data_IF_379834541869
#
_entry.id   IF_379834541869
#
_cell.length_a   1.000
_cell.length_b   1.000
_cell.length_c   1.000
_cell.angle_alpha   90.00
_cell.angle_beta   90.00
_cell.angle_gamma   90.00
#
_symmetry.space_group_name_H-M   'P 1'
#
loop_
_entity.id
_entity.type
_entity.pdbx_description
1 polymer ?
#
# COMPACT_ATOMS: atom_id res chain seq x y z
N UNK A 1 -5.75 -39.78 -7.73
CA UNK A 1 -4.09 -39.24 -7.75
C UNK A 1 -2.96 -40.07 -7.40
N UNK A 2 -2.06 -40.77 -8.31
CA UNK A 2 -0.86 -41.75 -7.58
C UNK A 2 -0.20 -41.05 -6.47
N UNK A 3 -0.01 -41.84 -5.56
CA UNK A 3 1.03 -41.45 -4.43
C UNK A 3 2.30 -41.00 -4.97
N UNK A 4 3.22 -40.19 -5.12
CA UNK A 4 4.64 -40.37 -5.21
C UNK A 4 5.11 -41.56 -4.64
N UNK A 5 6.01 -41.98 -5.75
CA UNK A 5 7.08 -43.07 -5.40
C UNK A 5 7.48 -43.13 -4.22
N UNK A 6 8.48 -43.26 -3.36
CA UNK A 6 9.09 -43.60 -2.39
C UNK A 6 9.97 -43.22 -2.53
N UNK A 7 11.06 -43.76 -3.73
CA UNK A 7 12.62 -43.38 -4.36
C UNK A 7 12.39 -42.07 -4.54
N UNK A 8 11.08 -41.52 -5.10
CA UNK A 8 11.08 -40.01 -5.95
C UNK A 8 10.74 -39.19 -4.92
N UNK A 9 10.12 -39.35 -3.44
CA UNK A 9 9.91 -38.52 -2.39
C UNK A 9 11.48 -38.42 -1.78
N UNK A 10 11.91 -39.49 -1.51
CA UNK A 10 13.31 -39.37 -0.72
C UNK A 10 14.70 -38.84 -1.87
N UNK A 11 14.61 -38.57 -3.25
CA UNK A 11 15.28 -37.87 -3.58
C UNK A 11 15.32 -36.55 -3.88
N UNK A 12 14.16 -36.32 -3.69
CA UNK A 12 12.97 -34.84 -3.82
C UNK A 12 13.74 -34.40 -1.84
N UNK A 13 13.67 -34.97 -1.03
CA UNK A 13 13.85 -34.57 0.05
C UNK A 13 15.77 -34.44 0.50
N UNK A 14 15.98 -35.11 -0.16
CA UNK A 14 17.86 -35.04 -0.32
C UNK A 14 18.29 -34.42 -1.29
N UNK A 15 17.61 -33.63 -2.42
CA UNK A 15 18.12 -32.48 -2.90
C UNK A 15 17.89 -30.98 -1.98
N UNK A 16 16.40 -31.47 -1.59
CA UNK A 16 16.25 -30.15 -0.84
C UNK A 16 16.99 -30.27 0.21
N UNK A 17 17.58 -30.73 1.09
CA UNK A 17 18.42 -30.87 2.41
C UNK A 17 19.62 -30.08 1.51
N UNK A 18 20.47 -30.30 0.52
CA UNK A 18 21.51 -29.60 -0.04
C UNK A 18 21.21 -28.45 -0.28
N UNK A 19 20.07 -27.93 -0.72
CA UNK A 19 19.77 -26.10 -0.78
C UNK A 19 19.63 -25.74 0.59
N UNK A 20 19.26 -26.13 1.79
CA UNK A 20 18.87 -25.52 2.66
C UNK A 20 20.44 -25.64 3.27
N UNK A 21 21.32 -26.53 3.55
CA UNK A 21 22.72 -26.74 3.92
C UNK A 21 23.30 -25.65 2.88
N UNK A 22 23.59 -25.26 2.04
CA UNK A 22 23.70 -24.29 1.43
C UNK A 22 23.52 -22.88 1.55
N UNK A 23 22.20 -22.84 1.89
CA UNK A 23 21.34 -21.26 2.10
C UNK A 23 21.90 -20.93 3.98
N UNK A 24 21.93 -21.86 4.32
CA UNK A 24 22.41 -21.97 6.21
C UNK A 24 24.05 -21.37 5.87
N UNK A 25 24.83 -21.80 4.88
CA UNK A 25 25.89 -21.47 5.09
C UNK A 25 26.15 -19.53 4.58
N UNK A 26 25.35 -19.85 3.48
CA UNK A 26 25.00 -18.12 2.88
C UNK A 26 24.45 -17.16 3.40
N UNK A 27 24.03 -17.76 4.59
CA UNK A 27 23.46 -16.67 5.59
C UNK A 27 21.66 -16.42 4.94
N UNK A 28 20.66 -17.08 4.42
CA UNK A 28 19.75 -17.02 3.55
C UNK A 28 18.43 -17.38 4.26
N UNK A 29 18.38 -18.35 5.32
CA UNK A 29 17.59 -18.66 5.90
C UNK A 29 16.61 -17.82 6.68
N UNK A 30 15.38 -17.57 6.73
CA UNK A 30 14.18 -16.81 7.06
C UNK A 30 14.81 -17.42 8.68
N UNK A 31 14.11 -16.45 9.74
CA UNK A 31 13.88 -16.57 10.78
C UNK A 31 12.74 -17.82 11.37
N UNK A 32 13.40 -18.75 12.09
CA UNK A 32 11.66 -19.24 12.66
C UNK A 32 11.61 -20.50 12.12
N UNK A 33 10.54 -21.05 11.67
CA UNK A 33 9.91 -22.21 10.87
C UNK A 33 9.63 -21.93 9.88
N UNK A 34 10.22 -21.84 8.43
CA UNK A 34 9.61 -21.35 7.67
C UNK A 34 9.30 -22.50 6.42
N UNK A 35 8.66 -22.37 5.75
CA UNK A 35 8.07 -23.33 4.68
C UNK A 35 9.30 -23.03 3.52
N UNK A 36 8.86 -24.49 2.74
CA UNK A 36 10.01 -24.50 1.37
C UNK A 36 9.93 -23.26 0.45
N UNK A 37 8.19 -22.82 -0.10
CA UNK A 37 8.28 -21.53 -0.17
C UNK A 37 9.10 -20.39 0.27
N UNK A 38 8.74 -19.72 1.43
CA UNK A 38 9.53 -18.72 2.18
C UNK A 38 10.84 -19.00 2.14
N UNK A 39 11.53 -20.16 2.64
CA UNK A 39 13.14 -20.22 1.95
C UNK A 39 13.33 -19.56 0.86
N UNK A 40 12.88 -20.58 -0.41
CA UNK A 40 12.91 -20.42 -1.36
C UNK A 40 12.70 -18.68 -2.10
N UNK A 41 11.72 -18.02 -1.97
CA UNK A 41 11.14 -16.78 -2.01
C UNK A 41 12.56 -16.02 -1.57
N UNK A 42 12.78 -15.89 -0.42
CA UNK A 42 14.22 -15.22 0.35
C UNK A 42 15.22 -15.62 -0.80
N UNK A 43 15.93 -16.57 -1.00
CA UNK A 43 16.82 -16.94 -1.19
C UNK A 43 16.81 -16.43 -2.74
N UNK A 44 15.97 -16.59 -3.32
CA UNK A 44 15.67 -15.73 -5.06
C UNK A 44 16.04 -14.33 -4.67
N UNK A 45 15.16 -13.73 -3.75
CA UNK A 45 15.27 -12.18 -3.56
C UNK A 45 16.62 -11.76 -3.60
N UNK A 46 17.60 -12.75 -2.49
CA UNK A 46 19.01 -12.56 -2.04
C UNK A 46 19.68 -12.68 -3.22
N UNK A 47 19.45 -13.67 -4.29
CA UNK A 47 20.33 -13.73 -5.26
C UNK A 47 20.09 -13.28 -6.64
N UNK A 48 18.73 -12.67 -6.48
CA UNK A 48 18.62 -12.21 -8.08
C UNK A 48 18.02 -12.99 -9.30
N UNK A 49 17.93 -14.03 -8.60
CA UNK A 49 17.12 -15.32 -9.68
C UNK A 49 16.16 -16.04 -9.31
N UNK A 50 15.37 -17.10 -10.15
CA UNK A 50 14.33 -18.20 -9.86
C UNK A 50 14.43 -19.44 -9.38
N UNK A 51 16.25 -19.71 -9.18
CA UNK A 51 16.19 -20.46 -9.76
C UNK A 51 15.41 -21.59 -7.90
N UNK A 52 15.44 -20.87 -6.69
CA UNK A 52 15.03 -21.58 -5.67
C UNK A 52 13.30 -22.18 -6.05
N UNK A 53 12.61 -21.11 -6.39
CA UNK A 53 11.35 -21.02 -6.09
C UNK A 53 10.92 -21.90 -7.10
N UNK A 54 12.01 -22.19 -8.64
CA UNK A 54 11.54 -22.92 -9.50
C UNK A 54 11.93 -24.29 -9.03
N UNK A 55 12.82 -24.65 -8.20
CA UNK A 55 13.32 -25.67 -7.68
C UNK A 55 11.72 -26.53 -6.71
N UNK A 56 11.17 -25.60 -5.93
CA UNK A 56 10.40 -25.77 -4.73
C UNK A 56 8.91 -26.38 -5.79
N UNK A 57 8.60 -25.23 -6.42
CA UNK A 57 6.96 -25.36 -7.00
C UNK A 57 7.31 -26.44 -8.09
N UNK A 58 8.23 -27.04 -8.76
CA UNK A 58 8.74 -27.84 -9.98
C UNK A 58 8.93 -28.95 -9.81
N UNK A 59 9.60 -29.13 -9.02
CA UNK A 59 10.37 -30.49 -8.50
C UNK A 59 10.04 -31.33 -7.13
N UNK A 60 9.89 -29.98 -6.01
CA UNK A 60 9.98 -30.38 -4.90
C UNK A 60 8.69 -30.86 -4.29
N UNK A 61 7.53 -30.04 -4.61
CA UNK A 61 6.20 -30.26 -4.00
C UNK A 61 5.45 -31.24 -5.10
N UNK A 62 5.93 -31.27 -6.18
CA UNK A 62 5.67 -32.36 -6.90
C UNK A 62 5.75 -33.68 -6.96
N UNK A 63 7.46 -34.10 -6.77
CA UNK A 63 7.73 -34.96 -6.01
C UNK A 63 7.81 -35.37 -4.67
N UNK A 64 7.46 -34.77 -3.64
CA UNK A 64 7.01 -34.82 -2.20
C UNK A 64 5.55 -35.26 -1.73
N UNK A 65 4.48 -34.26 -2.54
CA UNK A 65 3.16 -35.01 -2.03
C UNK A 65 2.22 -34.58 -3.43
N UNK A 66 3.09 -34.80 -4.65
CA UNK A 66 1.78 -34.99 -5.47
C UNK A 66 1.42 -33.73 -6.56
N UNK A 67 0.85 -33.97 -7.41
CA UNK A 67 0.42 -33.23 -7.85
C UNK A 67 1.31 -31.61 -8.56
N UNK A 68 1.46 -31.32 -10.27
CA UNK A 68 2.30 -30.52 -10.90
C UNK A 68 1.61 -30.78 -12.23
N UNK A 69 1.49 -29.88 -13.06
CA UNK A 69 1.84 -29.99 -14.87
C UNK A 69 2.97 -29.19 -15.50
N UNK A 70 4.13 -29.98 -15.77
CA UNK A 70 5.31 -29.38 -15.83
C UNK A 70 6.79 -29.98 -14.96
N UNK A 71 6.30 -30.92 -14.24
CA UNK A 71 7.42 -30.93 -13.44
C UNK A 71 8.76 -31.81 -13.96
N UNK A 72 10.03 -30.82 -13.42
CA UNK A 72 11.54 -30.84 -13.67
C UNK A 72 11.69 -32.33 -13.74
N UNK A 73 12.87 -32.58 -14.78
CA UNK A 73 13.45 -34.09 -14.54
C UNK A 73 14.39 -34.43 -13.56
N UNK A 74 14.69 -35.39 -13.05
CA UNK A 74 15.47 -35.45 -11.65
C UNK A 74 17.15 -34.85 -11.87
N UNK A 75 17.30 -34.82 -13.79
CA UNK A 75 18.62 -34.41 -14.45
C UNK A 75 18.64 -32.74 -14.14
N UNK A 76 17.26 -32.13 -14.66
CA UNK A 76 17.42 -30.59 -14.26
C UNK A 76 17.38 -30.26 -13.10
N UNK A 77 16.91 -30.78 -12.18
CA UNK A 77 16.68 -30.64 -10.78
C UNK A 77 18.31 -30.43 -9.81
N UNK A 78 18.75 -31.64 -10.37
CA UNK A 78 20.10 -31.80 -9.78
C UNK A 78 21.33 -30.64 -10.56
N UNK A 79 20.47 -30.09 -11.64
CA UNK A 79 21.56 -28.93 -12.49
C UNK A 79 21.12 -27.34 -11.38
N UNK A 80 19.39 -27.56 -10.68
CA UNK A 80 19.52 -26.58 -10.14
C UNK A 80 19.71 -26.35 -8.96
N UNK A 81 20.16 -27.18 -8.43
CA UNK A 81 20.74 -27.83 -6.90
C UNK A 81 22.42 -27.18 -6.88
N UNK A 82 22.89 -27.63 -8.04
CA UNK A 82 24.61 -27.50 -8.18
C UNK A 82 24.51 -25.98 -8.83
N UNK A 83 23.85 -25.07 -9.32
CA UNK A 83 23.55 -23.69 -9.57
C UNK A 83 23.03 -23.18 -7.95
N UNK A 84 22.41 -23.57 -7.28
CA UNK A 84 22.07 -23.08 -5.69
C UNK A 84 23.48 -23.49 -4.65
N UNK A 85 23.80 -24.30 -4.81
CA UNK A 85 24.67 -24.72 -4.10
C UNK A 85 26.08 -23.92 -4.50
N UNK A 86 26.35 -23.55 -5.33
CA UNK A 86 27.53 -22.76 -5.57
C UNK A 86 26.87 -21.17 -4.68
N UNK A 87 28.39 -20.35 -4.16
CA UNK A 87 27.93 -19.12 -3.06
C UNK A 87 27.35 -18.80 -3.69
N UNK A 88 26.06 -18.10 -3.39
CA UNK A 88 25.56 -16.95 -4.23
C UNK A 88 26.65 -15.72 -4.54
N UNK A 89 26.52 -15.03 -4.97
CA UNK A 89 28.10 -13.60 -5.25
C UNK A 89 26.87 -12.88 -4.55
N UNK A 90 27.52 -13.07 -2.62
CA UNK A 90 26.85 -11.78 -2.40
C UNK A 90 27.04 -10.68 -3.27
N UNK A 91 26.38 -9.63 -2.82
CA UNK A 91 26.72 -8.38 -3.58
C UNK A 91 27.69 -8.03 -3.03
N UNK A 92 28.71 -7.74 -3.92
CA UNK A 92 30.09 -7.44 -3.63
C UNK A 92 30.26 -6.44 -2.51
N UNK A 93 30.21 -6.35 -0.95
CA UNK A 93 30.52 -5.48 -0.11
C UNK A 93 30.89 -3.95 -1.15
N UNK A 94 29.95 -3.08 -1.64
CA UNK A 94 30.54 -2.15 -2.62
C UNK A 94 31.62 -1.40 -1.57
N UNK A 95 32.80 -1.40 -1.88
CA UNK A 95 33.39 -0.05 -0.56
C UNK A 95 33.03 1.09 -0.90
N UNK A 96 32.86 1.84 0.02
CA UNK A 96 32.63 3.16 0.16
C UNK A 96 33.98 3.85 -0.12
N UNK A 97 33.72 4.69 -1.61
CA UNK A 97 34.64 5.12 -2.72
C UNK A 97 34.69 6.50 -2.30
N UNK A 98 35.72 6.75 -1.89
CA UNK A 98 35.59 8.54 -1.67
C UNK A 98 35.70 8.98 -3.04
N UNK A 99 35.18 10.22 -3.35
CA UNK A 99 35.29 10.65 -4.85
C UNK A 99 34.73 9.95 -5.91
N UNK A 100 34.21 8.98 -5.67
CA UNK A 100 33.01 8.41 -7.36
C UNK A 100 31.89 8.93 -6.48
N UNK A 101 30.79 8.83 -7.22
CA UNK A 101 29.21 9.00 -7.27
C UNK A 101 28.90 7.55 -7.35
N UNK A 102 29.11 6.96 -8.34
CA UNK A 102 28.78 5.74 -8.83
C UNK A 102 29.60 4.57 -9.18
N UNK A 103 29.42 3.15 -8.76
CA UNK A 103 30.04 2.05 -9.80
C UNK A 103 28.84 0.90 -10.32
N UNK A 104 29.66 0.82 -11.65
CA UNK A 104 29.04 0.20 -12.36
C UNK A 104 30.40 -1.34 -13.22
N UNK A 105 29.82 -2.51 -12.88
CA UNK A 105 30.51 -3.42 -13.24
C UNK A 105 31.97 -3.11 -13.12
N UNK A 106 32.47 -2.51 -11.58
CA UNK A 106 33.82 -2.08 -11.05
C UNK A 106 34.13 -0.80 -11.74
N UNK A 107 33.68 -0.22 -12.21
CA UNK A 107 33.83 1.11 -13.29
C UNK A 107 33.80 2.02 -12.08
N UNK A 108 34.31 3.09 -11.81
CA UNK A 108 34.32 4.01 -11.11
C UNK A 108 33.89 5.01 -11.53
N UNK A 109 32.17 6.11 -11.29
CA UNK A 109 31.87 7.16 -12.28
C UNK A 109 32.35 8.34 -11.22
N UNK A 110 32.51 9.61 -11.48
CA UNK A 110 32.34 11.18 -10.81
C UNK A 110 31.39 11.60 -10.81
N UNK A 111 29.86 10.74 -11.66
CA UNK A 111 29.06 11.29 -11.17
C UNK A 111 28.25 10.68 -11.46
N UNK A 112 26.69 10.60 -10.97
CA UNK A 112 25.55 9.49 -11.17
C UNK A 112 25.10 9.77 -12.60
N UNK A 113 25.06 11.04 -12.92
CA UNK A 113 24.54 11.16 -14.37
C UNK A 113 25.21 10.90 -15.28
N UNK A 114 26.71 10.21 -15.28
CA UNK A 114 27.65 9.88 -16.42
C UNK A 114 27.83 8.42 -16.27
N UNK A 115 27.39 7.64 -15.03
CA UNK A 115 27.01 6.24 -14.97
C UNK A 115 25.64 5.87 -15.65
N UNK A 116 24.58 6.38 -15.26
CA UNK A 116 23.44 6.01 -15.81
C UNK A 116 23.65 5.75 -17.38
N UNK A 117 24.39 6.98 -17.99
CA UNK A 117 24.53 7.16 -19.76
C UNK A 117 25.35 6.01 -19.93
N UNK A 118 26.45 5.74 -19.10
CA UNK A 118 27.56 4.70 -19.28
C UNK A 118 26.89 3.06 -19.79
N UNK A 119 26.05 3.04 -18.55
CA UNK A 119 25.73 2.04 -17.97
C UNK A 119 24.97 0.67 -19.08
N UNK A 120 24.50 -0.52 -19.35
CA UNK A 120 24.33 -1.04 -20.22
C UNK A 120 22.85 -1.64 -19.24
N UNK A 121 22.21 -2.07 -20.51
CA UNK A 121 20.63 -2.21 -19.90
C UNK A 121 20.22 -3.74 -19.17
N UNK A 122 19.74 -3.27 -18.04
CA UNK A 122 19.71 -4.71 -16.69
C UNK A 122 20.77 -4.19 -15.90
N UNK A 123 21.82 -3.21 -16.38
CA UNK A 123 22.76 -2.74 -15.27
C UNK A 123 22.13 -2.13 -13.67
N UNK A 124 23.21 -2.66 -12.98
CA UNK A 124 23.19 -2.55 -11.63
C UNK A 124 24.21 -1.56 -11.20
N UNK A 125 23.93 -0.23 -10.76
CA UNK A 125 24.38 0.74 -10.56
C UNK A 125 24.44 1.19 -8.87
N UNK A 126 25.70 0.70 -8.23
CA UNK A 126 25.82 0.98 -7.18
C UNK A 126 26.19 2.76 -7.06
N UNK A 127 25.16 3.34 -5.85
CA UNK A 127 25.40 4.41 -6.12
C UNK A 127 26.17 4.77 -4.49
N UNK A 128 27.23 5.61 -4.28
CA UNK A 128 27.82 5.95 -3.85
C UNK A 128 27.53 7.05 -2.58
N UNK A 129 28.04 7.26 -0.59
CA UNK A 129 27.25 8.33 -0.02
C UNK A 129 27.70 9.46 -0.66
N UNK A 130 26.68 10.38 -0.62
CA UNK A 130 26.48 11.73 -0.88
C UNK A 130 24.79 12.27 -1.50
N UNK A 131 25.27 13.67 -1.52
CA UNK A 131 24.09 14.43 -2.23
C UNK A 131 24.28 14.51 -3.87
N UNK A 132 23.58 13.73 -4.69
CA UNK A 132 24.03 14.17 -5.77
C UNK A 132 23.08 14.88 -6.18
N UNK A 133 22.77 16.35 -7.13
CA UNK A 133 22.00 17.43 -7.45
C UNK A 133 21.76 17.10 -8.59
N UNK A 134 22.13 16.09 -9.45
CA UNK A 134 21.99 15.56 -10.78
C UNK A 134 20.40 15.17 -11.16
N UNK A 135 19.28 15.97 -11.83
CA UNK A 135 17.87 15.41 -11.98
C UNK A 135 18.72 13.80 -12.96
N UNK A 136 17.87 12.89 -12.96
CA UNK A 136 18.26 11.94 -13.78
C UNK A 136 16.57 11.62 -14.20
N UNK A 137 16.66 10.89 -15.58
CA UNK A 137 15.76 9.95 -16.04
C UNK A 137 15.88 8.91 -16.45
N UNK A 138 15.23 7.69 -16.16
CA UNK A 138 16.02 6.41 -16.03
C UNK A 138 15.04 5.98 -17.23
N UNK A 139 15.16 5.70 -18.95
CA UNK A 139 14.75 5.45 -19.78
C UNK A 139 15.18 4.03 -20.67
N UNK A 140 15.20 3.17 -19.35
CA UNK A 140 15.43 1.51 -19.71
C UNK A 140 16.09 1.07 -18.48
N UNK A 141 16.16 -0.36 -18.47
CA UNK A 141 15.99 -1.17 -17.06
C UNK A 141 17.30 -1.15 -17.04
N UNK A 142 17.43 -0.29 -15.51
CA UNK A 142 18.56 -0.45 -14.70
C UNK A 142 18.01 -0.19 -13.16
N UNK A 143 18.47 -0.93 -12.45
CA UNK A 143 18.96 -0.99 -10.97
C UNK A 143 19.65 0.00 -10.74
N UNK A 144 19.24 1.06 -9.66
CA UNK A 144 19.92 2.11 -8.97
C UNK A 144 20.05 1.44 -7.21
N UNK A 145 21.09 1.38 -6.98
CA UNK A 145 21.26 0.89 -5.38
C UNK A 145 22.22 1.43 -4.25
N UNK A 146 21.76 2.07 -3.48
CA UNK A 146 22.01 3.08 -2.77
C UNK A 146 23.02 2.53 -1.65
N UNK A 147 24.58 2.66 -1.59
CA UNK A 147 25.82 2.02 -0.83
C UNK A 147 25.26 2.90 0.70
N UNK A 148 25.39 1.82 1.81
CA UNK A 148 25.50 2.18 3.01
C UNK A 148 23.86 2.43 3.60
N UNK A 149 23.80 2.66 4.74
CA UNK A 149 22.75 2.56 5.25
C UNK A 149 21.79 3.84 4.64
N UNK A 150 20.09 3.82 4.71
CA UNK A 150 19.16 4.29 4.48
C UNK A 150 19.12 6.34 4.87
N UNK A 151 19.10 7.33 4.01
CA UNK A 151 19.70 8.36 4.03
C UNK A 151 21.38 9.15 3.66
N UNK A 152 22.27 7.74 3.77
CA UNK A 152 23.11 8.29 3.13
C UNK A 152 23.53 8.81 1.52
N UNK A 153 22.46 8.53 0.80
CA UNK A 153 22.51 8.52 -0.77
C UNK A 153 21.06 9.38 -0.95
N UNK A 154 21.67 10.36 -1.22
CA UNK A 154 20.01 11.65 -1.85
C UNK A 154 20.77 11.80 -3.09
N UNK A 155 19.32 11.53 -3.44
CA UNK A 155 19.10 12.15 -5.28
C UNK A 155 18.31 13.14 -4.69
N UNK A 156 19.06 14.36 -5.11
CA UNK A 156 18.62 15.92 -5.16
C UNK A 156 18.31 16.75 -6.44
N UNK A 157 16.59 17.43 -6.52
CA UNK A 157 16.70 18.33 -7.58
C UNK A 157 16.26 19.71 -6.87
N UNK A 158 16.43 20.63 -7.51
CA UNK A 158 15.88 21.98 -7.42
C UNK A 158 15.27 22.63 -8.30
N UNK A 159 14.97 21.90 -9.44
CA UNK A 159 14.24 22.40 -10.34
C UNK A 159 13.29 21.45 -11.13
N UNK A 160 13.80 20.37 -11.30
CA UNK A 160 13.27 19.09 -12.07
C UNK A 160 12.87 17.97 -10.89
N UNK A 161 11.54 17.06 -11.39
CA UNK A 161 12.00 15.83 -10.71
C UNK A 161 13.25 15.46 -10.31
N UNK A 162 13.63 14.90 -9.40
CA UNK A 162 14.83 14.73 -8.67
C UNK A 162 15.29 13.27 -9.71
N UNK A 163 14.14 12.05 -9.27
CA UNK A 163 14.18 10.89 -10.71
C UNK A 163 13.10 10.68 -11.11
N UNK A 164 13.01 10.73 -12.64
CA UNK A 164 11.96 10.24 -13.29
C UNK A 164 12.22 8.96 -13.87
N UNK A 165 11.09 7.73 -14.08
CA UNK A 165 11.01 5.88 -14.61
C UNK A 165 10.22 6.11 -15.33
N UNK A 166 11.17 6.12 -16.67
CA UNK A 166 10.17 6.08 -18.57
C UNK A 166 10.51 4.89 -19.00
N UNK A 167 10.53 3.23 -18.02
CA UNK A 167 10.66 2.60 -18.85
C UNK A 167 10.59 0.84 -17.61
N UNK A 168 9.89 -0.14 -18.01
CA UNK A 168 9.93 -1.81 -17.80
C UNK A 168 11.20 -1.64 -16.99
N UNK A 169 11.49 -2.37 -16.06
CA UNK A 169 11.91 -3.26 -15.39
C UNK A 169 13.40 -2.15 -14.40
N UNK A 170 13.05 -1.07 -14.19
CA UNK A 170 13.95 0.06 -13.46
C UNK A 170 13.58 -0.50 -11.99
N UNK A 171 14.79 -0.26 -11.60
CA UNK A 171 14.63 -0.88 -9.89
C UNK A 171 15.15 0.06 -9.03
N UNK A 172 14.81 0.57 -7.97
CA UNK A 172 15.42 1.47 -6.77
C UNK A 172 15.87 0.80 -5.64
N UNK A 173 16.77 0.97 -5.20
CA UNK A 173 16.62 0.31 -3.44
C UNK A 173 17.50 1.49 -2.83
N UNK A 174 17.28 1.29 -1.52
CA UNK A 174 17.91 2.18 -0.56
C UNK A 174 18.48 3.86 -0.99
N UNK A 175 17.74 4.47 -1.32
CA UNK A 175 17.99 5.94 -1.60
C UNK A 175 16.89 6.44 -1.11
N UNK A 176 17.61 8.15 -0.87
CA UNK A 176 16.90 9.05 -0.72
C UNK A 176 16.41 9.98 -2.05
N UNK A 177 14.78 10.42 -2.54
CA UNK A 177 14.59 11.08 -3.90
C UNK A 177 14.27 12.34 -2.88
N UNK A 178 14.99 13.63 -3.29
CA UNK A 178 14.33 15.06 -3.30
C UNK A 178 14.14 15.69 -3.68
N UNK A 179 13.31 16.80 -3.41
CA UNK A 179 12.95 18.03 -3.83
C UNK A 179 13.36 19.29 -2.82
N UNK A 180 13.96 19.97 -3.52
CA UNK A 180 14.47 21.38 -2.77
C UNK A 180 13.85 22.69 -3.81
N UNK A 181 14.16 23.78 -3.03
CA UNK A 181 14.00 25.36 -3.87
C UNK A 181 12.56 25.29 -3.70
N UNK A 182 11.91 26.04 -5.09
CA UNK A 182 10.57 26.94 -5.41
C UNK A 182 9.68 25.41 -5.76
N UNK A 183 8.58 25.57 -5.70
CA UNK A 183 7.51 24.61 -6.48
C UNK A 183 7.29 25.57 -7.81
N UNK A 184 7.26 25.37 -9.23
CA UNK A 184 6.78 25.84 -10.20
C UNK A 184 5.60 24.32 -10.83
N UNK A 185 4.90 25.32 -12.02
CA UNK A 185 4.38 24.19 -12.84
C UNK A 185 5.32 23.27 -13.54
N UNK A 186 6.58 23.08 -13.60
CA UNK A 186 7.08 22.05 -14.72
C UNK A 186 7.77 20.93 -13.68
N UNK A 187 7.85 20.98 -12.49
CA UNK A 187 8.69 20.46 -11.26
C UNK A 187 7.91 20.07 -10.07
N UNK A 188 6.69 19.82 -10.13
CA UNK A 188 5.57 19.04 -9.00
C UNK A 188 5.44 17.82 -8.17
N UNK A 189 6.80 17.46 -8.39
CA UNK A 189 6.87 16.34 -7.81
C UNK A 189 8.50 15.75 -7.34
N UNK A 190 8.91 14.79 -6.31
CA UNK A 190 10.10 14.48 -6.22
C UNK A 190 10.39 13.19 -7.02
N UNK A 191 9.80 12.20 -7.48
CA UNK A 191 9.44 11.25 -7.98
C UNK A 191 8.76 11.12 -9.09
N UNK A 192 8.96 11.21 -10.31
CA UNK A 192 8.03 10.80 -11.53
C UNK A 192 8.17 9.42 -11.80
N UNK A 193 6.87 8.30 -11.72
CA UNK A 193 6.44 7.77 -12.27
C UNK A 193 6.25 7.75 -13.98
N UNK A 194 6.23 7.98 -14.85
CA UNK A 194 6.17 8.37 -15.88
C UNK A 194 5.62 7.34 -16.83
N UNK A 195 6.68 6.01 -16.64
CA UNK A 195 5.96 5.14 -17.84
C UNK A 195 6.27 3.51 -16.93
N UNK A 196 5.83 2.43 -16.86
CA UNK A 196 6.24 1.08 -16.71
C UNK A 196 6.27 0.34 -15.68
N UNK A 197 6.68 -0.58 -15.05
CA UNK A 197 6.61 -1.09 -14.44
C UNK A 197 7.95 -1.39 -13.00
N UNK A 198 8.05 -0.47 -12.72
CA UNK A 198 9.15 0.02 -11.76
C UNK A 198 8.65 -0.40 -10.38
N UNK A 199 10.19 -1.24 -9.86
CA UNK A 199 10.11 -1.69 -8.57
C UNK A 199 10.87 -0.37 -7.43
N UNK A 200 10.39 -0.27 -6.53
CA UNK A 200 10.77 1.07 -5.49
C UNK A 200 10.77 -0.01 -4.23
N UNK A 201 11.99 -0.30 -3.48
CA UNK A 201 12.37 -0.83 -2.61
C UNK A 201 13.15 -0.22 -1.30
N UNK A 202 12.26 0.29 -0.21
CA UNK A 202 13.57 0.27 1.30
C UNK A 202 14.40 1.98 0.64
N UNK A 203 12.88 2.92 -0.29
CA UNK A 203 13.63 3.99 -0.10
C UNK A 203 12.58 5.00 0.33
N UNK A 204 13.16 6.36 0.59
CA UNK A 204 12.36 7.61 1.27
C UNK A 204 11.84 8.70 -0.26
N UNK A 205 11.14 9.03 0.36
CA UNK A 205 10.35 10.26 -1.13
C UNK A 205 10.17 11.54 -0.25
N UNK A 206 11.08 12.59 -0.64
CA UNK A 206 11.12 13.81 0.46
C UNK A 206 10.34 14.59 -0.57
N UNK A 207 8.94 15.71 -0.76
CA UNK A 207 8.61 16.07 -1.16
C UNK A 207 8.91 17.46 -1.66
N UNK A 208 9.71 17.69 -0.36
CA UNK A 208 9.82 19.20 0.08
C UNK A 208 9.06 20.61 -0.40
N UNK A 209 8.96 21.37 -1.23
CA UNK A 209 8.08 22.48 -1.66
C UNK A 209 6.48 21.40 -2.51
N UNK A 210 6.71 20.39 -2.98
CA UNK A 210 6.17 19.82 -4.02
C UNK A 210 5.21 18.53 -3.27
N UNK A 211 4.93 17.99 -4.86
CA UNK A 211 4.54 16.50 -4.17
C UNK A 211 5.14 15.47 -3.95
N UNK A 212 5.42 14.54 -3.24
CA UNK A 212 5.85 13.47 -3.28
C UNK A 212 6.37 12.63 -4.61
N UNK A 213 5.35 11.98 -4.60
CA UNK A 213 5.36 10.73 -6.57
C UNK A 213 4.25 11.07 -7.05
N UNK A 214 4.13 11.31 -7.96
CA UNK A 214 3.47 11.40 -9.57
C UNK A 214 3.78 9.48 -10.09
N UNK A 215 2.43 8.85 -10.45
CA UNK A 215 2.36 7.46 -11.05
C UNK A 215 1.44 8.60 -12.33
N UNK A 216 2.18 8.80 -13.46
CA UNK A 216 1.17 8.95 -14.98
C UNK A 216 0.19 7.86 -15.23
N UNK A 217 -0.41 7.94 -15.86
CA UNK A 217 -1.42 7.82 -17.12
C UNK A 217 -1.01 6.43 -17.23
N UNK A 218 -1.01 5.31 -17.04
CA UNK A 218 -1.08 3.90 -17.33
C UNK A 218 0.49 2.86 -16.82
N UNK A 219 0.82 3.79 -16.04
CA UNK A 219 1.98 3.35 -15.07
C UNK A 219 1.59 2.34 -14.19
N UNK A 220 2.78 1.08 -13.75
CA UNK A 220 1.94 0.03 -13.03
C UNK A 220 3.79 -0.01 -11.96
N UNK A 221 3.97 0.55 -11.70
CA UNK A 221 5.31 0.71 -10.17
C UNK A 221 4.35 -0.52 -8.93
N UNK A 222 5.58 -0.70 -8.52
CA UNK A 222 5.30 -1.26 -6.76
C UNK A 222 6.35 -0.60 -6.09
N UNK A 223 5.74 -0.36 -4.54
CA UNK A 223 6.91 0.00 -4.06
C UNK A 223 6.61 -0.61 -2.35
N UNK A 224 7.81 -0.59 -1.84
CA UNK A 224 7.70 -1.32 -0.78
C UNK A 224 8.44 -1.02 -0.13
N UNK A 225 8.20 -1.12 1.41
CA UNK A 225 8.85 -0.60 2.76
C UNK A 225 9.65 0.80 2.35
N UNK A 226 8.58 1.62 1.90
CA UNK A 226 9.45 3.01 1.46
C UNK A 226 8.56 3.83 2.26
N UNK A 227 8.78 5.15 2.49
CA UNK A 227 8.66 6.36 3.36
C UNK A 227 8.38 7.40 2.50
N UNK A 228 7.02 8.00 1.84
CA UNK A 228 6.90 9.30 1.42
C UNK A 228 6.46 10.55 2.90
N UNK A 229 7.15 11.41 2.73
CA UNK A 229 7.24 12.50 3.80
C UNK A 229 7.36 14.30 3.36
N UNK A 230 7.29 15.08 4.11
CA UNK A 230 7.22 16.29 4.29
C UNK A 230 7.13 16.62 2.28
N UNK A 231 5.62 16.97 2.33
CA UNK A 231 5.13 17.43 0.95
C UNK A 231 4.73 18.51 0.91
N UNK A 232 5.26 19.34 0.59
CA UNK A 232 4.36 20.96 0.62
C UNK A 232 2.93 20.82 -0.46
N UNK A 233 2.85 19.61 -0.98
CA UNK A 233 1.42 19.44 -1.54
C UNK A 233 0.85 18.20 -1.50
N UNK A 234 0.98 17.28 -2.00
CA UNK A 234 0.24 15.40 -2.07
C UNK A 234 1.59 14.45 -1.36
N UNK A 235 1.21 13.63 -1.19
CA UNK A 235 2.51 12.71 -0.81
C UNK A 235 2.46 11.77 -1.97
N UNK A 236 1.28 11.16 -2.36
CA UNK A 236 0.90 10.11 -4.14
C UNK A 236 0.09 10.87 -4.42
N UNK A 237 0.61 11.16 -6.28
CA UNK A 237 -1.03 11.53 -7.04
C UNK A 237 -1.03 10.43 -7.58
N UNK A 238 -2.11 9.41 -8.07
CA UNK A 238 -2.30 8.34 -9.21
C UNK A 238 -2.92 8.56 -10.19
N UNK A 239 -2.54 8.97 -11.72
CA UNK A 239 -3.38 9.24 -12.70
C UNK A 239 -4.11 8.06 -13.27
N UNK A 240 -5.27 8.64 -13.99
CA UNK A 240 -6.15 7.44 -14.44
C UNK A 240 -5.49 6.29 -15.31
N UNK A 241 -6.34 5.30 -15.21
CA UNK A 241 -5.88 3.98 -15.53
C UNK A 241 -4.21 3.41 -15.71
N UNK A 242 -3.49 4.06 -14.21
CA UNK A 242 -2.42 3.76 -13.94
C UNK A 242 -2.69 2.78 -12.68
N UNK A 243 -2.13 1.56 -12.31
CA UNK A 243 -2.22 0.54 -11.23
C UNK A 243 -1.19 0.87 -10.66
N UNK A 244 -1.10 0.99 -9.28
CA UNK A 244 -0.09 1.56 -8.38
C UNK A 244 -0.13 0.19 -7.55
N UNK A 245 1.22 -0.07 -6.76
CA UNK A 245 0.68 -1.46 -5.65
C UNK A 245 1.74 -0.80 -4.34
N UNK A 246 1.37 -0.50 -3.36
CA UNK A 246 2.34 -0.11 -2.06
C UNK A 246 1.88 -1.17 -0.89
N UNK A 247 3.08 -1.82 -0.33
CA UNK A 247 3.14 -2.50 0.41
C UNK A 247 4.06 -2.09 1.19
N UNK A 248 3.53 -2.46 2.53
CA UNK A 248 4.27 -1.66 3.97
C UNK A 248 4.68 -0.31 3.96
N UNK A 249 4.12 0.43 2.88
CA UNK A 249 4.62 1.80 2.98
C UNK A 249 4.22 3.00 3.94
N UNK A 250 4.55 3.97 4.34
CA UNK A 250 4.07 4.96 4.81
C UNK A 250 4.08 5.88 4.50
N UNK A 251 3.54 7.34 4.63
CA UNK A 251 2.84 8.51 3.96
C UNK A 251 2.60 9.17 4.98
N UNK A 252 2.94 10.25 5.17
CA UNK A 252 3.04 11.29 6.67
C UNK A 252 3.68 12.69 6.22
N UNK A 253 2.98 13.82 6.90
CA UNK A 253 3.50 15.07 6.61
C UNK A 253 3.46 15.82 4.69
N UNK A 254 2.09 15.36 4.61
CA UNK A 254 1.52 16.08 3.63
C UNK A 254 0.74 16.96 3.64
N UNK A 255 0.50 18.17 2.77
CA UNK A 255 0.25 19.30 2.81
C UNK A 255 -1.77 19.36 2.41
N UNK A 256 -1.28 19.03 1.06
CA UNK A 256 -2.90 18.05 0.29
C UNK A 256 -3.21 16.78 0.97
N UNK A 257 -3.62 15.87 0.21
CA UNK A 257 -4.11 14.45 0.25
C UNK A 257 -2.62 13.66 0.00
N UNK A 258 -2.51 12.62 1.45
CA UNK A 258 -1.90 11.76 1.49
C UNK A 258 -1.60 11.06 0.03
N UNK A 259 -2.64 10.40 -0.27
CA UNK A 259 -2.86 9.73 -1.03
C UNK A 259 -4.04 10.24 -1.77
N UNK A 260 -3.69 10.60 -3.20
CA UNK A 260 -4.62 11.27 -4.14
C UNK A 260 -5.07 9.72 -5.45
N UNK A 261 -6.28 9.42 -5.92
CA UNK A 261 -6.34 8.07 -6.71
C UNK A 261 -7.71 8.26 -7.77
N UNK A 262 -7.14 8.54 -9.00
CA UNK A 262 -7.67 8.57 -10.39
C UNK A 262 -7.60 7.47 -11.08
N UNK A 263 -6.27 6.71 -10.58
CA UNK A 263 -6.71 5.12 -11.54
C UNK A 263 -6.80 4.11 -10.49
N UNK A 264 -6.04 2.92 -10.78
CA UNK A 264 -6.01 1.67 -9.64
C UNK A 264 -5.21 1.98 -8.47
N UNK A 265 -4.98 1.69 -7.75
CA UNK A 265 -4.43 1.58 -6.47
C UNK A 265 -4.13 0.29 -5.54
N UNK A 266 -3.41 -0.18 -4.87
CA UNK A 266 -3.69 -1.25 -3.95
C UNK A 266 -2.75 -0.56 -2.70
N UNK A 267 -3.17 -0.83 -2.03
CA UNK A 267 -2.34 -0.58 -0.67
C UNK A 267 -2.77 -1.65 0.51
N UNK A 268 -1.17 -2.42 1.30
CA UNK A 268 -1.48 -3.60 1.98
C UNK A 268 -0.37 -3.03 3.12
N UNK A 269 -1.01 -3.12 4.22
CA UNK A 269 0.18 -3.01 5.48
C UNK A 269 0.29 -1.38 5.46
N UNK A 270 0.05 -0.40 4.58
CA UNK A 270 0.39 1.09 4.74
C UNK A 270 -0.16 1.42 5.95
N UNK A 271 0.36 3.05 6.03
CA UNK A 271 0.35 4.22 7.24
C UNK A 271 0.00 4.98 6.39
N UNK A 272 -1.16 6.02 6.25
CA UNK A 272 -1.41 7.03 5.80
C UNK A 272 -1.47 8.08 7.08
N UNK A 273 -0.74 8.66 7.52
CA UNK A 273 -0.63 10.15 8.81
C UNK A 273 -0.50 11.55 8.86
N UNK A 274 -0.83 12.14 9.23
CA UNK A 274 -0.26 13.31 10.00
C UNK A 274 -0.32 14.36 8.44
N UNK A 275 -1.47 14.22 8.00
CA UNK A 275 -1.81 15.18 6.48
C UNK A 275 -2.32 16.26 7.25
N UNK A 276 -1.94 17.65 6.79
CA UNK A 276 -2.43 18.86 6.77
C UNK A 276 -4.16 19.07 6.03
N UNK A 277 -4.08 17.66 5.18
CA UNK A 277 -5.76 17.19 4.23
C UNK A 277 -6.30 15.72 4.88
N UNK A 278 -6.72 15.12 3.60
CA UNK A 278 -6.86 14.25 3.48
C UNK A 278 -6.37 12.84 3.59
N UNK A 279 -6.73 12.24 4.10
CA UNK A 279 -5.15 10.80 4.16
C UNK A 279 -5.48 10.45 3.06
N UNK A 280 -6.91 9.77 2.40
CA UNK A 280 -6.94 9.13 0.89
C UNK A 280 -8.05 10.02 0.50
N UNK A 281 -8.13 10.43 -0.81
CA UNK A 281 -9.16 10.99 -1.83
C UNK A 281 -8.91 9.63 -3.06
N UNK A 282 -10.42 9.21 -2.98
CA UNK A 282 -10.59 7.62 -4.18
C UNK A 282 -11.40 8.68 -4.98
N UNK A 283 -11.26 9.15 -6.60
CA UNK A 283 -12.43 9.77 -7.47
C UNK A 283 -12.80 8.64 -8.48
N UNK A 284 -12.13 8.40 -9.26
CA UNK A 284 -12.84 7.53 -10.71
C UNK A 284 -12.15 6.14 -10.65
N UNK A 285 -11.08 5.42 -10.01
CA UNK A 285 -10.16 4.46 -10.42
C UNK A 285 -10.63 3.64 -9.13
N UNK A 286 -10.02 2.22 -9.13
CA UNK A 286 -10.54 1.19 -8.06
C UNK A 286 -9.34 1.59 -7.02
N UNK A 287 -9.78 1.20 -5.97
CA UNK A 287 -8.74 2.13 -4.60
C UNK A 287 -9.00 0.58 -3.87
N UNK A 288 -8.42 0.39 -3.24
CA UNK A 288 -8.07 -0.88 -2.81
C UNK A 288 -6.87 -0.87 -1.38
N UNK A 289 -7.37 -0.84 -0.15
CA UNK A 289 -6.93 -1.42 0.76
C UNK A 289 -7.05 -1.83 1.66
N UNK A 290 -5.88 -2.90 2.13
CA UNK A 290 -6.30 -3.82 3.15
C UNK A 290 -4.52 -3.89 4.48
N UNK A 291 -5.62 -3.72 5.52
CA UNK A 291 -4.67 -3.92 6.79
C UNK A 291 -3.71 -2.63 7.01
N UNK A 292 -4.06 -1.52 6.33
CA UNK A 292 -4.16 -0.31 6.40
C UNK A 292 -4.23 0.72 7.64
N UNK A 293 -3.81 1.47 7.97
CA UNK A 293 -3.93 2.63 8.84
C UNK A 293 -3.94 3.72 8.62
N UNK A 294 -4.96 4.69 8.73
CA UNK A 294 -4.76 5.78 8.55
C UNK A 294 -5.61 7.10 9.65
N UNK A 295 -4.60 7.70 9.87
CA UNK A 295 -4.88 8.24 11.49
C UNK A 295 -4.30 9.86 11.46
N UNK A 296 -4.59 10.55 12.56
CA UNK A 296 -4.23 11.89 12.78
C UNK A 296 -4.10 13.00 11.14
N UNK A 297 -4.55 12.50 10.34
CA UNK A 297 -5.20 13.35 9.32
C UNK A 297 -5.95 14.57 9.69
N UNK A 298 -6.08 15.92 9.13
CA UNK A 298 -6.71 17.33 9.57
C UNK A 298 -7.88 17.01 8.58
N UNK A 299 -8.29 16.29 7.78
CA UNK A 299 -9.43 16.25 6.87
C UNK A 299 -10.28 15.05 7.44
N UNK A 300 -10.63 14.56 6.29
CA UNK A 300 -11.19 13.55 6.13
C UNK A 300 -10.67 12.15 6.35
N UNK A 301 -10.54 11.09 6.69
CA UNK A 301 -9.62 10.28 6.51
C UNK A 301 -9.45 8.93 5.32
N UNK A 302 -10.52 8.70 4.92
CA UNK A 302 -10.90 8.06 3.41
C UNK A 302 -12.10 9.03 2.80
N UNK A 303 -12.01 10.05 1.72
CA UNK A 303 -12.66 10.69 1.28
C UNK A 303 -12.87 10.10 -0.54
N UNK A 304 -14.29 9.19 -0.40
CA UNK A 304 -14.68 9.15 -1.96
C UNK A 304 -15.63 9.98 -2.17
N UNK A 305 -15.36 9.95 -4.02
CA UNK A 305 -16.40 10.77 -5.03
C UNK A 305 -16.55 10.43 -6.10
N UNK A 306 -16.73 11.18 -7.05
CA UNK A 306 -16.92 10.81 -8.87
C UNK A 306 -16.93 9.55 -8.60
N UNK A 307 -18.21 8.97 -8.37
CA UNK A 307 -18.65 7.08 -8.10
C UNK A 307 -17.52 6.42 -7.66
N UNK A 308 -16.19 6.73 -7.21
CA UNK A 308 -15.44 5.98 -6.71
C UNK A 308 -15.94 4.61 -6.25
N UNK A 309 -15.53 3.14 -6.15
CA UNK A 309 -15.74 2.29 -5.43
C UNK A 309 -14.56 1.52 -4.21
N UNK A 310 -14.20 2.33 -3.79
CA UNK A 310 -13.00 1.80 -2.76
C UNK A 310 -13.29 1.05 -2.16
N UNK A 311 -12.53 -0.38 -1.97
CA UNK A 311 -12.28 -1.88 -0.78
C UNK A 311 -11.71 -1.30 0.16
N UNK A 312 -12.12 -1.24 1.40
CA UNK A 312 -11.16 -1.31 2.71
C UNK A 312 -11.58 -2.74 3.48
N UNK A 313 -10.37 -3.61 3.65
CA UNK A 313 -10.53 -4.42 4.11
C UNK A 313 -9.73 -4.70 5.66
N UNK A 314 -9.69 -4.77 6.89
CA UNK A 314 -8.91 -5.22 8.35
C UNK A 314 -7.96 -3.90 8.65
N UNK A 315 -9.03 -2.81 8.05
CA UNK A 315 -8.28 -1.24 8.38
C UNK A 315 -8.80 -0.51 9.38
N UNK A 316 -8.02 0.28 9.96
CA UNK A 316 -7.96 1.33 10.96
C UNK A 316 -8.22 2.65 10.44
N UNK A 317 -9.22 3.24 10.72
CA UNK A 317 -9.20 4.89 10.21
C UNK A 317 -9.82 5.67 11.24
N UNK A 318 -8.37 6.57 12.10
CA UNK A 318 -8.90 7.30 13.28
C UNK A 318 -8.43 8.94 13.45
N UNK A 319 -8.98 9.09 14.59
CA UNK A 319 -8.77 10.62 15.00
C UNK A 319 -8.09 11.54 13.53
N UNK A 320 -9.26 11.12 12.57
CA UNK A 320 -9.16 12.25 11.87
C UNK A 320 -9.74 13.84 11.65
N UNK A 321 -9.89 14.73 11.77
CA UNK A 321 -9.47 16.25 11.98
C UNK A 321 -11.21 16.35 11.38
N UNK A 322 -11.65 15.22 10.48
CA UNK A 322 -13.12 15.56 10.09
C UNK A 322 -14.20 14.10 10.06
N UNK A 323 -14.99 13.59 9.29
CA UNK A 323 -14.96 12.18 8.92
C UNK A 323 -14.61 11.13 9.16
N UNK A 324 -14.21 10.21 9.66
CA UNK A 324 -13.39 9.07 9.13
C UNK A 324 -13.41 8.19 7.91
N UNK A 325 -14.81 8.22 6.81
CA UNK A 325 -14.98 7.74 6.10
C UNK A 325 -16.43 9.00 5.20
N UNK A 326 -15.88 9.85 4.25
CA UNK A 326 -16.99 10.32 3.77
C UNK A 326 -17.71 9.81 1.98
N UNK A 327 -18.55 9.79 2.01
CA UNK A 327 -19.20 9.02 0.71
C UNK A 327 -20.06 9.74 -0.03
N UNK A 328 -19.70 10.78 -1.20
CA UNK A 328 -20.39 11.58 -1.91
C UNK A 328 -20.10 11.36 -3.51
N UNK A 329 -20.75 12.03 -3.85
CA UNK A 329 -20.65 12.19 -5.62
C UNK A 329 -20.70 11.05 -6.38
N UNK A 330 -21.86 10.02 -5.81
CA UNK A 330 -21.93 8.89 -6.67
C UNK A 330 -21.28 7.58 -6.31
N UNK A 331 -20.41 7.53 -5.11
CA UNK A 331 -19.48 6.55 -4.71
C UNK A 331 -20.13 6.03 -3.95
N UNK A 332 -19.51 4.30 -4.16
CA UNK A 332 -19.83 3.25 -3.38
C UNK A 332 -18.57 2.37 -2.87
N UNK A 333 -19.05 2.70 -1.23
CA UNK A 333 -17.53 2.08 -0.24
C UNK A 333 -18.44 0.84 -0.63
N UNK A 334 -17.39 -0.17 -0.26
CA UNK A 334 -16.94 -1.64 0.67
C UNK A 334 -15.91 -1.54 1.66
N UNK A 335 -16.69 -1.89 3.09
CA UNK A 335 -15.89 -1.72 4.65
C UNK A 335 -16.34 -3.64 5.23
N UNK A 336 -14.99 -4.03 4.92
CA UNK A 336 -15.15 -5.33 5.64
C UNK A 336 -14.23 -5.29 6.81
N UNK A 337 -14.42 -5.72 7.97
CA UNK A 337 -13.67 -5.80 9.74
C UNK A 337 -13.26 -4.67 9.48
N UNK A 338 -13.43 -3.53 9.81
CA UNK A 338 -13.11 -1.93 9.54
C UNK A 338 -13.17 -1.41 11.30
N UNK A 339 -12.10 -0.73 11.11
CA UNK A 339 -12.56 -0.27 13.03
C UNK A 339 -12.54 1.32 12.58
N UNK A 340 -13.34 2.65 12.71
CA UNK A 340 -13.90 3.68 12.65
C UNK A 340 -14.00 4.26 13.61
N UNK A 341 -12.84 5.15 14.21
CA UNK A 341 -12.30 5.37 16.04
C UNK A 341 -12.44 7.03 15.95
N UNK A 342 -12.66 7.44 17.22
CA UNK A 342 -11.97 8.84 17.57
C UNK A 342 -12.03 9.48 16.37
N UNK A 343 -12.28 9.97 15.47
CA UNK A 343 -12.76 11.29 14.57
C UNK A 343 -13.78 12.21 15.07
N UNK A 344 -12.88 13.02 14.59
CA UNK A 344 -13.96 14.38 15.14
C UNK A 344 -14.95 14.33 14.38
N UNK A 345 -15.83 14.38 13.69
CA UNK A 345 -17.09 14.17 12.91
C UNK A 345 -17.26 12.83 13.02
N UNK A 346 -18.12 12.63 12.07
CA UNK A 346 -18.64 10.92 11.81
C UNK A 346 -17.67 10.06 11.79
N UNK A 347 -17.98 8.68 11.99
CA UNK A 347 -17.25 7.58 11.90
C UNK A 347 -17.04 7.43 10.00
N UNK A 348 -18.72 6.88 9.97
CA UNK A 348 -19.02 7.31 8.65
C UNK A 348 -19.93 8.16 7.96
N UNK A 349 -19.64 8.62 6.90
CA UNK A 349 -20.34 9.77 6.35
C UNK A 349 -21.04 9.70 5.09
N UNK A 350 -22.08 9.41 4.72
CA UNK A 350 -22.82 8.96 3.43
C UNK A 350 -23.60 9.87 3.11
N UNK A 351 -23.30 10.69 2.44
CA UNK A 351 -23.57 12.20 1.36
C UNK A 351 -24.68 11.05 0.49
N UNK A 352 -24.45 11.57 -0.80
CA UNK A 352 -25.02 11.37 -2.21
C UNK A 352 -24.42 9.70 -2.40
N UNK A 353 -23.99 8.80 -1.48
CA UNK A 353 -23.68 7.68 -2.07
C UNK A 353 -24.20 6.77 -1.71
N UNK A 354 -23.29 5.47 -1.48
CA UNK A 354 -23.62 4.05 -1.08
C UNK A 354 -22.71 3.76 -0.06
N UNK A 355 -22.85 2.92 0.86
CA UNK A 355 -21.84 2.20 1.54
C UNK A 355 -22.47 0.42 1.71
N UNK A 356 -21.28 -0.51 1.70
CA UNK A 356 -21.59 -1.54 2.62
C UNK A 356 -20.63 -1.83 3.48
N UNK A 357 -21.32 -2.00 4.60
CA UNK A 357 -20.20 -2.52 5.36
C UNK A 357 -20.71 -3.65 6.56
N UNK A 358 -19.61 -3.81 6.23
CA UNK A 358 -19.72 -5.66 7.34
C UNK A 358 -18.53 -5.85 8.34
N UNK A 359 -19.31 -6.89 9.36
CA UNK A 359 -18.35 -6.78 10.31
C UNK A 359 -17.13 -6.13 11.34
N UNK A 360 -17.64 -4.64 10.84
CA UNK A 360 -16.87 -3.41 11.43
C UNK A 360 -17.37 -2.68 12.66
N UNK A 361 -16.33 -1.86 13.01
CA UNK A 361 -16.38 -1.10 14.27
C UNK A 361 -16.25 0.41 14.19
N UNK A 362 -17.30 0.87 14.80
CA UNK A 362 -17.91 2.58 14.77
C UNK A 362 -18.07 3.02 15.68
N UNK A 363 -16.99 3.44 16.64
CA UNK A 363 -16.52 4.03 17.75
C UNK A 363 -16.20 5.31 18.31
N UNK A 364 -16.81 5.59 19.41
CA UNK A 364 -16.10 6.70 20.12
C UNK A 364 -15.50 8.47 18.85
N UNK A 365 -16.44 8.15 17.68
CA UNK A 365 -16.72 9.22 17.29
C UNK A 365 -16.91 10.68 17.49
N UNK A 366 -17.05 11.80 17.21
CA UNK A 366 -17.16 12.99 18.25
C UNK A 366 -18.76 13.50 17.71
N UNK A 367 -19.34 12.87 16.36
CA UNK A 367 -20.69 12.93 16.45
C UNK A 367 -21.55 11.68 15.92
N UNK A 368 -22.09 11.27 14.65
CA UNK A 368 -22.39 10.25 14.34
C UNK A 368 -21.76 9.03 14.06
N UNK A 369 -22.07 7.70 14.75
CA UNK A 369 -21.37 6.40 13.94
C UNK A 369 -21.49 6.54 13.14
N UNK A 370 -22.41 6.37 12.37
CA UNK A 370 -22.86 6.15 11.06
C UNK A 370 -24.15 7.37 10.44
N UNK A 371 -23.65 8.20 9.83
CA UNK A 371 -24.81 9.71 9.02
C UNK A 371 -25.12 9.24 7.50
N UNK A 372 -26.22 9.08 7.13
CA UNK A 372 -26.98 8.79 5.89
C UNK A 372 -27.69 10.13 5.77
N UNK A 373 -27.23 10.78 4.77
CA UNK A 373 -27.79 12.01 4.30
C UNK A 373 -27.71 12.31 2.79
N UNK A 374 -28.32 13.68 2.34
CA UNK A 374 -28.68 14.02 0.75
C UNK A 374 -28.91 12.82 -0.52
N UNK A 375 -29.60 11.78 0.01
CA UNK A 375 -30.01 10.33 -0.84
C UNK A 375 -28.97 9.30 -1.20
N UNK A 376 -28.48 9.43 0.29
CA UNK A 376 -27.58 8.25 0.84
C UNK A 376 -28.00 6.92 1.09
N UNK A 377 -27.46 6.03 1.28
CA UNK A 377 -27.87 4.28 1.61
C UNK A 377 -26.87 3.86 2.08
N UNK A 378 -26.84 2.94 2.70
CA UNK A 378 -25.63 2.67 3.76
C UNK A 378 -26.60 0.94 4.00
N UNK A 379 -25.38 0.12 3.61
CA UNK A 379 -26.04 -1.81 4.53
C UNK A 379 -25.10 -1.77 5.45
N UNK A 380 -25.64 -2.10 6.75
CA UNK A 380 -24.57 -2.50 7.37
C UNK A 380 -25.08 -3.95 8.38
N UNK A 381 -24.38 -4.65 8.47
CA UNK A 381 -24.16 -6.18 8.62
C UNK A 381 -23.54 -6.21 9.54
N UNK A 382 -23.26 -7.42 10.58
CA UNK A 382 -22.14 -7.91 11.76
C UNK A 382 -21.94 -6.31 12.44
N UNK A 383 -21.87 -5.68 12.89
CA UNK A 383 -21.51 -4.35 13.23
C UNK A 383 -21.93 -4.08 14.18
N UNK A 384 -20.48 -3.19 15.09
CA UNK A 384 -21.07 -2.32 16.34
C UNK A 384 -20.77 -0.64 16.04
N UNK A 385 -21.74 -0.19 16.54
CA UNK A 385 -22.13 1.16 16.29
C UNK A 385 -21.93 1.90 17.75
N UNK A 386 -21.08 2.38 18.56
CA UNK A 386 -21.25 2.16 20.19
C UNK A 386 -20.22 3.27 20.17
N UNK A 387 -21.04 4.15 21.69
CA UNK A 387 -19.71 5.03 22.24
C UNK A 387 -19.61 6.26 21.34
N UNK A 388 -20.67 6.72 20.65
CA UNK A 388 -20.65 8.00 19.49
C UNK A 388 -20.95 8.88 20.36
N UNK A 389 -20.64 10.21 19.97
CA UNK A 389 -21.38 11.86 21.07
C UNK A 389 -22.10 12.30 20.31
N UNK A 390 -22.75 11.82 20.00
CA UNK A 390 -23.93 11.94 19.13
C UNK A 390 -24.81 10.67 19.12
N UNK A 391 -26.01 10.49 17.69
CA UNK A 391 -26.79 9.09 17.61
C UNK A 391 -25.86 8.29 17.04
N UNK A 392 -26.01 6.79 17.38
CA UNK A 392 -24.99 5.49 17.00
C UNK A 392 -25.47 5.85 15.14
N UNK A 393 -26.58 5.91 14.72
CA UNK A 393 -26.94 6.17 13.54
C UNK A 393 -27.71 7.13 13.18
N UNK A 394 -27.95 7.80 12.24
CA UNK A 394 -28.70 9.63 11.64
C UNK A 394 -29.30 9.08 10.26
N UNK A 395 -30.63 8.77 9.85
CA UNK A 395 -31.25 8.69 8.59
C UNK A 395 -31.97 9.90 8.28
N UNK A 396 -31.16 10.44 7.07
CA UNK A 396 -32.23 11.54 6.81
C UNK A 396 -33.41 11.24 5.59
N UNK A 397 -34.33 12.55 6.06
CA UNK A 397 -35.04 12.22 4.54
C UNK A 397 -34.93 11.79 3.25
N UNK A 398 -35.64 10.95 2.62
CA UNK A 398 -35.37 10.63 1.42
C UNK A 398 -34.19 9.55 1.14
N UNK A 399 -33.05 9.29 2.43
CA UNK A 399 -32.40 8.09 2.73
C UNK A 399 -32.97 7.18 3.08
N UNK A 400 -31.76 6.06 2.64
CA UNK A 400 -32.01 4.36 3.52
C UNK A 400 -31.20 4.04 4.41
N UNK A 401 -31.35 3.08 5.02
CA UNK A 401 -30.90 2.03 6.18
C UNK A 401 -31.04 0.67 6.08
N UNK A 402 -30.27 -0.41 5.86
CA UNK A 402 -30.88 -1.26 6.42
C UNK A 402 -29.45 -1.65 7.16
N UNK A 403 -29.97 -2.61 8.46
CA UNK A 403 -29.54 -2.71 9.59
C UNK A 403 -29.48 -4.20 9.91
N UNK A 404 -28.70 -4.97 9.62
CA UNK A 404 -29.00 -6.38 9.97
C UNK A 404 -27.45 -6.92 11.01
N UNK A 405 -27.91 -8.22 12.07
CA UNK A 405 -27.41 -8.66 12.86
C UNK A 405 -26.61 -7.57 13.74
N UNK A 406 -26.07 -6.45 13.77
CA UNK A 406 -25.63 -5.83 14.48
C UNK A 406 -26.18 -5.08 15.90
N UNK A 407 -25.31 -4.31 16.88
CA UNK A 407 -25.42 -3.81 17.50
C UNK A 407 -25.18 -2.11 18.11
N UNK A 408 -26.02 -1.67 18.40
CA UNK A 408 -26.17 -0.18 18.29
C UNK A 408 -26.13 0.21 20.14
N UNK A 409 -25.06 0.83 20.69
CA UNK A 409 -25.45 0.84 22.01
C UNK A 409 -24.45 2.32 22.36
N UNK A 410 -24.76 2.95 23.88
CA UNK A 410 -23.67 3.76 24.14
C UNK A 410 -23.73 4.63 23.86
N UNK A 411 -24.60 5.43 22.98
CA UNK A 411 -24.22 6.45 21.93
C UNK A 411 -25.22 7.77 23.10
N UNK A 412 -24.74 8.86 22.68
CA UNK A 412 -25.04 10.09 23.61
C UNK A 412 -26.44 10.92 23.43
N UNK A 413 -27.26 10.40 22.24
CA UNK A 413 -28.21 10.45 21.69
C UNK A 413 -29.14 9.09 21.81
N UNK A 414 -29.74 8.86 20.56
CA UNK A 414 -30.36 7.85 20.00
C UNK A 414 -29.83 6.74 19.81
N UNK A 415 -29.78 5.73 19.65
CA UNK A 415 -29.53 4.15 18.65
C UNK A 415 -29.42 4.23 17.34
N UNK A 416 -30.79 4.72 17.42
CA UNK A 416 -31.34 4.58 15.72
C UNK A 416 -32.08 6.41 15.73
N UNK A 417 -31.49 7.21 14.61
CA UNK A 417 -32.70 8.67 14.70
C UNK A 417 -32.74 8.59 13.58
N UNK A 418 -34.26 8.54 12.97
CA UNK A 418 -34.44 8.68 11.86
C UNK A 418 -35.62 9.79 11.65
N UNK A 419 -35.32 10.62 10.30
CA UNK A 419 -36.26 11.87 10.47
C UNK A 419 -37.71 11.18 9.38
N UNK A 420 -38.41 12.15 9.39
CA UNK A 420 -39.73 11.63 8.47
C UNK A 420 -39.28 11.47 6.98
N UNK A 421 -39.83 10.41 6.37
CA UNK A 421 -39.72 10.44 4.63
C UNK A 421 -37.99 9.49 4.47
N UNK A 422 -37.23 9.14 5.82
CA UNK A 422 -36.14 7.97 5.78
C UNK A 422 -36.78 6.79 5.90
N UNK A 423 -36.12 5.90 5.23
CA UNK A 423 -36.39 4.19 4.89
C UNK A 423 -35.07 3.97 5.44
N UNK A 424 -35.84 2.61 6.59
CA UNK A 424 -35.07 2.18 6.98
C UNK A 424 -35.22 0.29 7.55
N UNK A 425 -34.58 -0.94 7.67
CA UNK A 425 -35.01 -2.08 7.74
C UNK A 425 -34.14 -2.32 8.76
N UNK A 426 -34.81 -2.95 10.09
CA UNK A 426 -33.57 -3.38 11.44
C UNK A 426 -34.44 -4.96 11.82
N UNK A 427 -33.14 -5.84 11.20
CA UNK A 427 -33.13 -7.47 11.39
C UNK A 427 -32.36 -7.89 12.08
N UNK A 428 -32.56 -8.65 13.19
CA UNK A 428 -31.80 -9.24 13.68
C UNK A 428 -30.22 -8.58 14.42
N UNK A 429 -30.78 -7.45 15.11
CA UNK A 429 -30.16 -6.42 15.26
C UNK A 429 -30.74 -5.98 17.09
N UNK A 430 -29.55 -5.24 17.06
CA UNK A 430 -29.93 -5.03 18.68
C UNK A 430 -29.84 -3.35 19.17
N UNK A 431 -30.62 -2.52 19.60
CA UNK A 431 -30.55 -1.27 19.51
C UNK A 431 -31.16 -1.10 21.42
N UNK A 432 -30.02 -1.00 22.20
CA UNK A 432 -29.99 -0.51 23.48
C UNK A 432 -28.88 0.19 24.56
N UNK A 433 -29.64 0.83 25.32
CA UNK A 433 -28.66 1.27 26.00
C UNK A 433 -27.84 2.98 25.52
N UNK A 434 -28.46 3.28 24.85
CA UNK A 434 -28.59 4.71 24.34
C UNK A 434 -29.07 5.66 25.35
N UNK A 435 -28.22 7.14 25.63
CA UNK A 435 -28.68 7.94 26.33
C UNK A 435 -29.55 8.61 26.37
N UNK A 436 -30.43 8.75 25.12
CA UNK A 436 -31.71 9.83 24.70
C UNK A 436 -32.90 8.94 24.44
N UNK A 437 -32.38 7.61 23.88
CA UNK A 437 -33.31 6.30 23.91
C UNK A 437 -33.15 5.61 22.81
N UNK A 438 -33.25 4.46 22.57
CA UNK A 438 -33.35 3.53 20.98
C UNK A 438 -32.96 3.82 20.20
N UNK A 439 -34.44 4.06 19.67
CA UNK A 439 -35.34 4.38 18.40
C UNK A 439 -35.77 6.15 18.78
N UNK A 440 -35.39 7.16 17.83
CA UNK A 440 -35.93 8.13 17.96
C UNK A 440 -36.54 8.70 16.47
N UNK A 441 -37.22 9.49 16.75
CA UNK A 441 -37.64 10.00 15.11
C UNK A 441 -37.97 11.76 15.37
N UNK A 442 -36.60 12.62 13.94
CA UNK A 442 -36.73 13.65 14.52
C UNK A 442 -38.02 14.33 13.77
N UNK A 443 -38.98 15.09 14.48
CA UNK A 443 -39.96 15.79 13.51
C UNK A 443 -39.15 17.47 12.92
N UNK A 444 -39.44 17.69 11.81
CA UNK A 444 -39.20 18.53 11.22
C UNK A 444 -39.05 19.96 12.03
N UNK A 445 -38.12 20.57 12.43
CA UNK A 445 -37.93 21.79 13.06
C UNK A 445 -38.44 22.92 12.03
N UNK A 446 -39.58 23.34 12.75
CA UNK A 446 -40.82 24.30 11.93
C UNK A 446 -40.09 25.51 12.11
N UNK A 447 -39.15 26.40 10.32
CA UNK A 447 -38.28 26.96 10.53
C UNK A 447 -38.87 28.34 10.77
#
# INVERSE_FOLDING_TARGET
MAEPNLAARSHAEALWQRIINAFVRDGMLPPGNPTPAQIAHQADRLRGDSHASRFVDAYYYPHTFGGGNGALSDADAEKLVAALEKPAKRPAIVPLLRGAAAVVGGKRYRTLRAAVRDAPDGAEIFVQPGVHRDPLVLDRPLALVGVGTLGTVVIESKRMPALTLASDGIMLSRLVVRRAGEATRENRCALDVDSGRALVEDCEIVGGPTDGIWIRVGADPTFRRCAVRECGGGGVWIGRSAAARFEDCTFHESHDAGVEVLGNARFVGCTIANGASHGVLADEGGTVLERCTIRDNAGIGVWARASAGPILRDCTIRASGRSGIHVGDGANVTLERCDLAKNTHSGLDVADGRAIVRGSRVRENAYYGILVHDGGRALVDECSVVDNADSGIGVRAGCEIELTRSHVSGNAQYGLLVTAGARHVVERSTITGNVIGDVGADKPRRG
#
